data_IF_957476607211
#
_entry.id   IF_957476607211
#
_cell.length_a   1.000
_cell.length_b   1.000
_cell.length_c   1.000
_cell.angle_alpha   90.00
_cell.angle_beta   90.00
_cell.angle_gamma   90.00
#
_symmetry.space_group_name_H-M   'P 1'
#
loop_
_entity.id
_entity.type
_entity.pdbx_description
1 polymer ?
#
# COMPACT_ATOMS: atom_id res chain seq x y z
N UNK A 1 -7.01 -8.92 -10.38
CA UNK A 1 -5.68 -7.96 -9.53
C UNK A 1 -4.84 -8.65 -8.69
N UNK A 2 -3.74 -9.33 -8.56
CA UNK A 2 -3.05 -9.76 -7.21
C UNK A 2 -2.99 -8.50 -6.77
N UNK A 3 -3.10 -8.30 -5.40
CA UNK A 3 -2.54 -7.21 -4.72
C UNK A 3 -1.43 -7.63 -3.29
N UNK A 4 -1.36 -9.14 -3.47
CA UNK A 4 -1.17 -9.61 -1.59
C UNK A 4 -0.04 -9.14 -1.14
N UNK A 5 1.27 -9.04 -1.78
CA UNK A 5 2.02 -8.24 -1.08
C UNK A 5 1.72 -6.79 -0.51
N UNK A 6 0.84 -5.92 -1.40
CA UNK A 6 0.22 -4.74 -0.80
C UNK A 6 -0.40 -5.03 0.56
N UNK A 7 -1.63 -5.76 0.55
CA UNK A 7 -2.21 -6.40 1.44
C UNK A 7 -1.55 -6.45 2.81
N UNK A 8 -0.49 -7.77 2.26
CA UNK A 8 0.31 -7.89 3.84
C UNK A 8 1.11 -6.34 4.50
N UNK A 9 1.84 -5.47 3.49
CA UNK A 9 2.48 -4.40 4.18
C UNK A 9 1.40 -3.61 4.84
N UNK A 10 -0.13 -2.98 3.88
CA UNK A 10 -1.22 -2.64 4.98
C UNK A 10 -1.53 -3.16 6.34
N UNK A 11 -1.58 -4.46 6.05
CA UNK A 11 -1.94 -5.05 7.34
C UNK A 11 -0.77 -5.12 9.05
N UNK A 12 0.27 -6.24 8.24
CA UNK A 12 1.69 -6.32 9.15
C UNK A 12 2.41 -4.83 9.66
N UNK A 13 2.77 -3.71 7.97
CA UNK A 13 3.33 -2.46 8.42
C UNK A 13 2.55 -1.55 8.97
N UNK A 14 1.40 -1.44 8.11
CA UNK A 14 0.57 -0.20 8.55
C UNK A 14 -0.54 -0.35 9.75
N UNK A 15 -0.84 -1.38 10.04
CA UNK A 15 -1.86 -1.53 10.84
C UNK A 15 -1.20 -1.95 11.93
N UNK A 16 -0.65 -3.49 12.23
CA UNK A 16 0.49 -4.10 13.43
C UNK A 16 1.58 -3.43 13.81
N UNK A 17 2.70 -3.08 13.15
CA UNK A 17 3.85 -1.89 13.35
C UNK A 17 3.67 -0.68 13.98
N UNK A 18 2.74 0.09 13.03
CA UNK A 18 2.76 1.33 13.40
C UNK A 18 1.12 1.52 14.61
N UNK A 19 0.82 0.65 15.05
CA UNK A 19 -0.25 0.33 16.20
C UNK A 19 -0.65 1.86 16.99
N UNK A 20 0.07 2.46 16.94
CA UNK A 20 0.15 3.95 18.08
C UNK A 20 0.59 5.04 17.15
N UNK A 21 0.50 5.26 15.76
CA UNK A 21 1.04 5.89 15.09
C UNK A 21 2.76 6.50 15.19
N UNK A 22 3.42 5.46 15.56
CA UNK A 22 4.76 6.20 16.15
C UNK A 22 5.28 6.39 15.02
N UNK A 23 5.20 5.34 14.23
CA UNK A 23 5.58 5.39 12.77
C UNK A 23 5.02 6.47 11.28
N UNK A 24 6.02 7.22 10.98
CA UNK A 24 5.92 7.53 9.64
C UNK A 24 5.61 6.53 8.37
N UNK A 25 4.99 6.80 7.92
CA UNK A 25 5.17 6.05 6.42
C UNK A 25 6.25 5.55 5.65
N UNK A 26 6.88 6.67 5.31
CA UNK A 26 8.44 6.67 5.24
C UNK A 26 9.31 5.56 5.84
N UNK A 27 9.05 5.93 7.21
CA UNK A 27 9.83 4.95 7.88
C UNK A 27 9.34 3.22 8.00
N UNK A 28 7.88 2.86 7.77
CA UNK A 28 7.25 1.55 7.69
C UNK A 28 7.81 1.26 6.27
N UNK A 29 8.26 1.94 5.56
CA UNK A 29 8.37 1.30 3.68
C UNK A 29 10.12 0.52 4.42
N UNK A 30 11.55 1.88 5.01
CA UNK A 30 12.42 1.76 4.82
C UNK A 30 12.73 0.11 5.57
N UNK A 31 11.50 -0.04 6.91
CA UNK A 31 11.82 -1.30 7.77
C UNK A 31 11.18 -2.23 6.68
N UNK A 32 10.00 -2.31 5.93
CA UNK A 32 9.79 -3.19 5.35
C UNK A 32 11.04 -3.89 4.26
N UNK A 33 11.54 -2.37 3.34
CA UNK A 33 12.49 -2.97 2.78
C UNK A 33 13.82 -3.69 3.31
N UNK A 34 14.21 -3.47 4.82
CA UNK A 34 15.44 -3.76 5.58
C UNK A 34 14.87 -5.01 6.15
N UNK A 35 13.49 -5.38 6.40
CA UNK A 35 12.96 -6.81 6.65
C UNK A 35 12.94 -7.81 5.57
N UNK A 36 12.14 -7.39 4.62
CA UNK A 36 11.69 -8.14 3.38
C UNK A 36 12.91 -8.42 2.86
N UNK A 37 12.58 -9.81 2.08
CA UNK A 37 13.28 -9.72 0.76
C UNK A 37 13.45 -8.94 -0.77
N UNK A 38 13.94 -8.61 -1.34
CA UNK A 38 14.19 -8.00 -2.49
C UNK A 38 13.04 -8.34 -3.24
N UNK A 39 12.47 -9.47 -3.58
CA UNK A 39 11.29 -10.39 -4.19
C UNK A 39 10.30 -9.34 -3.78
N UNK A 40 9.76 -9.57 -2.47
CA UNK A 40 8.81 -8.84 -2.34
C UNK A 40 9.04 -7.37 -2.08
N UNK A 41 10.09 -6.53 -1.68
CA UNK A 41 9.61 -5.16 -2.38
C UNK A 41 9.72 -5.13 -3.87
N UNK A 42 9.92 -5.90 -4.66
CA UNK A 42 10.24 -5.06 -6.21
C UNK A 42 8.48 -5.84 -6.66
N UNK A 43 7.73 -6.27 -5.42
CA UNK A 43 6.24 -6.95 -5.95
C UNK A 43 5.54 -5.71 -5.01
N UNK A 44 5.66 -5.11 -4.30
CA UNK A 44 5.25 -4.44 -3.21
C UNK A 44 4.99 -2.80 -4.56
N UNK A 45 6.17 -2.41 -5.29
CA UNK A 45 6.31 -1.35 -5.97
C UNK A 45 5.38 -1.81 -7.23
N UNK A 46 5.61 -2.83 -7.82
CA UNK A 46 4.93 -3.20 -8.83
C UNK A 46 3.29 -3.05 -8.86
N UNK A 47 2.77 -3.93 -7.35
CA UNK A 47 1.40 -3.13 -6.58
C UNK A 47 0.90 -2.15 -6.29
N UNK A 48 2.08 -1.29 -6.06
CA UNK A 48 1.58 -0.02 -5.92
C UNK A 48 1.36 0.75 -7.28
N UNK A 49 1.98 0.64 -7.90
CA UNK A 49 2.10 1.16 -9.68
C UNK A 49 0.51 0.95 -10.03
N UNK A 50 0.00 -0.27 -10.29
CA UNK A 50 -1.21 -1.07 -10.08
C UNK A 50 -2.63 -0.20 -9.54
N UNK A 51 -2.07 -0.14 -8.10
CA UNK A 51 -3.24 0.82 -7.42
C UNK A 51 -3.02 2.12 -7.57
N UNK A 52 -2.19 2.63 -8.11
CA UNK A 52 -1.40 3.83 -7.97
C UNK A 52 -2.42 4.49 -9.58
N UNK A 53 -2.49 3.98 -10.38
CA UNK A 53 -3.51 3.51 -11.69
C UNK A 53 -4.82 3.54 -11.60
N UNK A 54 -5.58 2.40 -10.70
CA UNK A 54 -6.82 2.21 -10.88
C UNK A 54 -7.08 3.40 -9.72
N UNK A 55 -6.66 4.01 -8.11
CA UNK A 55 -7.16 4.72 -7.39
C UNK A 55 -7.53 6.19 -8.39
N UNK A 56 -7.04 6.49 -9.82
CA UNK A 56 -7.25 7.60 -10.23
C UNK A 56 -8.30 7.40 -11.39
N UNK A 57 -9.69 6.45 -11.41
CA UNK A 57 -10.52 5.95 -12.51
C UNK A 57 -11.76 6.19 -11.39
N UNK A 58 -12.78 6.07 -11.64
CA UNK A 58 -14.16 6.73 -10.98
C UNK A 58 -14.48 5.02 -10.47
N UNK A 59 -15.01 5.26 -8.85
CA UNK A 59 -15.38 3.77 -8.16
C UNK A 59 -16.24 2.82 -8.61
N UNK A 60 -16.66 3.25 -10.41
CA UNK A 60 -17.79 2.07 -10.51
C UNK A 60 -16.66 1.43 -11.57
N UNK A 61 -15.62 1.89 -11.77
CA UNK A 61 -14.70 0.96 -12.78
C UNK A 61 -13.35 0.69 -11.81
N UNK A 62 -13.59 0.56 -10.56
CA UNK A 62 -12.69 -0.07 -9.95
C UNK A 62 -12.37 -0.98 -9.79
N UNK A 63 -11.95 -2.20 -9.42
CA UNK A 63 -11.43 -3.41 -9.03
C UNK A 63 -12.25 -3.76 -7.72
N UNK A 64 -13.13 -4.46 -7.55
CA UNK A 64 -13.46 -4.73 -6.01
C UNK A 64 -12.83 -4.83 -4.79
N UNK A 65 -11.60 -5.38 -4.79
CA UNK A 65 -10.80 -5.39 -4.08
C UNK A 65 -10.33 -4.19 -3.43
N UNK A 66 -9.65 -3.33 -4.39
CA UNK A 66 -9.48 -2.11 -4.57
C UNK A 66 -10.62 -1.08 -4.02
N UNK A 67 -11.81 -1.47 -4.11
CA UNK A 67 -12.80 -0.58 -3.60
C UNK A 67 -13.05 -0.83 -2.17
N UNK A 68 -12.76 -2.33 -1.84
CA UNK A 68 -13.20 -2.34 -0.43
C UNK A 68 -11.98 -1.94 0.68
N UNK A 69 -10.84 -1.65 -0.14
CA UNK A 69 -9.39 -1.27 0.53
C UNK A 69 -9.72 0.56 0.66
N UNK A 70 -10.36 1.06 -0.33
CA UNK A 70 -11.24 2.30 -0.06
C UNK A 70 -12.08 2.53 0.20
N UNK A 71 -12.84 1.58 1.16
CA UNK A 71 -13.96 1.67 1.94
C UNK A 71 -13.34 1.79 3.19
N UNK A 72 -11.99 0.98 3.39
CA UNK A 72 -11.48 0.99 4.60
C UNK A 72 -10.76 1.75 5.25
N UNK A 73 -9.67 1.83 4.31
CA UNK A 73 -8.71 3.33 4.59
C UNK A 73 -8.74 5.01 3.94
N UNK A 74 -9.95 4.65 2.73
CA UNK A 74 -9.97 6.25 2.31
C UNK A 74 -8.93 5.88 1.38
N UNK A 75 -10.20 6.47 -0.14
CA UNK A 75 -9.06 6.75 -1.25
C UNK A 75 -7.58 7.40 -1.37
N UNK A 76 -8.09 8.94 -0.42
CA UNK A 76 -6.74 9.79 -0.46
C UNK A 76 -5.93 9.17 0.65
N UNK A 77 -6.40 8.28 1.35
CA UNK A 77 -4.36 7.91 2.12
C UNK A 77 -4.10 6.51 1.34
N UNK A 78 -4.86 5.99 0.85
CA UNK A 78 -4.40 4.60 -0.04
C UNK A 78 -3.29 5.42 -1.61
N UNK A 79 -3.95 6.66 -2.12
CA UNK A 79 -2.94 7.68 -3.00
C UNK A 79 -1.41 8.13 -2.24
N UNK A 80 -2.11 8.10 -1.01
CA UNK A 80 -0.86 9.19 -0.19
C UNK A 80 0.66 8.00 -0.33
N UNK A 81 -0.15 6.59 0.72
CA UNK A 81 0.82 5.10 0.88
C UNK A 81 1.77 5.18 -0.63
N UNK A 82 0.38 4.98 -1.47
CA UNK A 82 1.46 4.20 -2.85
C UNK A 82 2.04 5.59 -3.44
N UNK A 83 1.64 6.93 -3.22
CA UNK A 83 2.98 7.73 -3.81
C UNK A 83 3.99 7.79 -2.61
N UNK A 84 4.28 7.18 -1.45
CA UNK A 84 5.52 7.02 -0.45
C UNK A 84 6.30 5.84 -1.35
N UNK A 85 5.56 4.45 -1.25
CA UNK A 85 5.96 3.33 -1.55
C UNK A 85 7.00 3.88 -3.13
N UNK A 86 6.34 4.21 -3.88
CA UNK A 86 6.98 4.54 -5.38
C UNK A 86 7.89 5.72 -5.33
N UNK A 87 8.36 6.49 -4.25
CA UNK A 87 8.92 7.34 -4.23
C UNK A 87 10.60 6.90 -3.48
N UNK A 88 10.36 6.31 -2.42
CA UNK A 88 11.90 5.52 -1.69
C UNK A 88 11.97 4.42 -2.57
#
# INVERSE_FOLDING_TARGET
MNIDTFLYYIHVYHNEINGGGTYKQVELIKEFRRYESEEKVNRLIEEAELISKQLNVEDWEMEPILLNLCNTYGKRHLKSITKIILAE
#
